data_IF_134032706486
#
_entry.id   IF_134032706486
#
_cell.length_a   1.000
_cell.length_b   1.000
_cell.length_c   1.000
_cell.angle_alpha   90.00
_cell.angle_beta   90.00
_cell.angle_gamma   90.00
#
_symmetry.space_group_name_H-M   'P 1'
#
loop_
_entity.id
_entity.type
_entity.pdbx_description
1 polymer ?
#
# COMPACT_ATOMS: atom_id res chain seq x y z
N UNK A 1 -17.54 15.41 17.01
CA UNK A 1 -17.71 15.07 15.45
C UNK A 1 -17.18 16.01 14.43
N UNK A 2 -15.73 15.70 14.21
CA UNK A 2 -14.95 16.84 12.96
C UNK A 2 -15.83 16.60 12.20
N UNK A 3 -16.37 17.27 11.27
CA UNK A 3 -17.00 17.15 10.05
C UNK A 3 -15.97 17.18 8.88
N UNK A 4 -15.64 16.13 8.11
CA UNK A 4 -14.83 16.11 7.18
C UNK A 4 -15.49 16.60 6.02
N UNK A 5 -14.55 18.35 5.99
CA UNK A 5 -15.04 19.15 4.77
C UNK A 5 -14.67 18.57 3.54
N UNK A 6 -15.38 18.61 2.37
CA UNK A 6 -14.88 18.01 1.15
C UNK A 6 -13.51 18.47 0.85
N UNK A 7 -12.07 18.18 0.43
CA UNK A 7 -10.84 19.14 0.04
C UNK A 7 -11.21 19.21 -0.96
N UNK A 8 -11.99 19.03 -1.99
CA UNK A 8 -12.22 19.66 -3.53
C UNK A 8 -14.02 20.14 -3.31
N UNK A 9 -14.42 21.53 -2.94
CA UNK A 9 -15.16 21.58 -2.86
C UNK A 9 -16.04 21.93 -4.50
N UNK A 10 -17.19 21.12 -4.70
CA UNK A 10 -17.61 20.76 -6.08
C UNK A 10 -17.30 19.95 -6.96
N UNK A 11 -16.51 18.74 -6.52
CA UNK A 11 -15.98 17.61 -7.14
C UNK A 11 -16.64 16.27 -6.94
N UNK A 12 -16.74 15.35 -7.43
CA UNK A 12 -17.61 14.09 -7.02
C UNK A 12 -16.56 13.47 -6.51
N UNK A 13 -16.74 12.57 -5.19
CA UNK A 13 -16.01 11.79 -4.64
C UNK A 13 -15.83 10.83 -5.00
N UNK A 14 -15.09 10.28 -5.68
CA UNK A 14 -14.70 8.38 -6.16
C UNK A 14 -15.21 7.55 -5.43
N UNK A 15 -16.14 6.94 -5.81
CA UNK A 15 -16.87 5.95 -5.02
C UNK A 15 -16.01 4.74 -4.74
N UNK A 16 -14.56 4.32 -3.88
CA UNK A 16 -13.33 3.67 -3.89
C UNK A 16 -14.29 1.86 -4.19
N UNK A 17 -15.41 1.76 -3.85
CA UNK A 17 -16.38 0.38 -4.08
C UNK A 17 -16.60 0.44 -5.32
N UNK A 18 -16.81 1.36 -6.28
CA UNK A 18 -17.45 1.15 -7.72
C UNK A 18 -15.83 1.35 -8.76
N UNK A 19 -14.90 2.67 -8.22
CA UNK A 19 -13.75 3.28 -8.86
C UNK A 19 -12.80 2.52 -8.95
N UNK A 20 -12.46 1.54 -7.78
CA UNK A 20 -11.35 0.86 -7.36
C UNK A 20 -10.51 -0.44 -8.59
N UNK A 21 -11.35 -1.12 -9.27
CA UNK A 21 -10.90 -1.68 -10.74
C UNK A 21 -9.96 -0.67 -11.04
N UNK A 22 -10.87 0.98 -12.07
CA UNK A 22 -10.02 1.63 -12.64
C UNK A 22 -9.00 2.29 -11.97
N UNK A 23 -9.44 2.54 -10.53
CA UNK A 23 -8.05 3.13 -10.02
C UNK A 23 -6.54 2.03 -9.73
N UNK A 24 -7.21 0.68 -9.43
CA UNK A 24 -5.42 0.02 -10.01
C UNK A 24 -5.39 -0.04 -11.43
N UNK A 25 -5.84 -0.18 -12.39
CA UNK A 25 -5.57 0.10 -13.99
C UNK A 25 -5.16 0.98 -14.04
N UNK A 26 -5.11 2.30 -13.38
CA UNK A 26 -4.87 3.62 -13.43
C UNK A 26 -3.19 3.63 -12.74
N UNK A 27 -3.24 3.31 -11.61
CA UNK A 27 -1.58 3.17 -11.06
C UNK A 27 -0.93 2.09 -11.94
N UNK A 28 -1.43 0.89 -12.45
CA UNK A 28 -0.70 -0.49 -13.23
C UNK A 28 0.04 0.29 -14.26
N UNK A 29 -0.92 1.24 -15.30
CA UNK A 29 -0.75 2.15 -16.38
C UNK A 29 0.71 3.17 -15.93
N UNK A 30 1.17 3.44 -14.14
CA UNK A 30 2.17 4.27 -14.05
C UNK A 30 1.62 5.57 -13.79
N UNK A 31 0.03 5.89 -13.36
CA UNK A 31 -0.87 6.74 -13.16
C UNK A 31 -0.48 6.91 -11.88
N UNK A 32 -0.25 8.03 -11.18
CA UNK A 32 -0.26 8.31 -10.14
C UNK A 32 -1.56 9.07 -9.32
N UNK A 33 -2.21 7.76 -7.91
CA UNK A 33 -3.41 8.43 -6.89
C UNK A 33 -2.94 8.30 -5.60
N UNK A 34 -3.01 9.31 -5.17
CA UNK A 34 -3.03 9.58 -4.26
C UNK A 34 -3.91 9.58 -2.83
N UNK A 35 -3.78 8.51 -2.56
CA UNK A 35 -5.23 8.41 -1.50
C UNK A 35 -5.22 9.22 -0.01
N UNK A 36 -5.74 9.91 0.24
CA UNK A 36 -6.38 11.15 1.89
C UNK A 36 -7.13 10.85 2.43
N UNK A 37 -6.88 10.41 3.57
CA UNK A 37 -7.78 10.76 4.84
C UNK A 37 -7.45 12.02 5.30
N UNK A 38 -8.93 12.77 5.21
CA UNK A 38 -9.09 13.79 6.30
C UNK A 38 -8.93 13.62 7.58
N UNK A 39 -7.92 14.43 8.51
CA UNK A 39 -7.63 14.02 9.69
C UNK A 39 -8.37 15.20 10.38
N UNK A 40 -9.44 16.17 9.76
CA UNK A 40 -9.69 17.18 10.59
C UNK A 40 -8.98 18.58 10.39
N UNK A 41 -10.07 19.76 10.52
CA UNK A 41 -9.24 21.10 10.17
C UNK A 41 -8.95 20.94 8.34
N UNK A 42 -7.43 21.48 8.92
CA UNK A 42 -7.08 21.65 7.69
C UNK A 42 -5.69 20.85 7.56
N UNK A 43 -5.74 19.30 8.15
CA UNK A 43 -4.68 18.47 7.71
C UNK A 43 -5.17 17.14 7.45
N UNK A 44 -4.32 16.09 6.45
CA UNK A 44 -4.70 15.56 5.96
C UNK A 44 -3.65 13.82 6.09
N UNK A 45 -3.89 13.07 6.16
CA UNK A 45 -2.83 11.52 5.81
C UNK A 45 -2.70 10.81 4.81
N UNK A 46 -1.81 11.04 3.93
CA UNK A 46 -1.99 10.06 2.19
C UNK A 46 -0.93 9.27 2.60
N UNK A 47 -0.95 7.88 2.30
CA UNK A 47 -0.90 6.80 2.87
C UNK A 47 -0.20 5.91 1.06
N UNK A 48 0.75 4.78 1.69
CA UNK A 48 1.40 3.85 0.85
C UNK A 48 0.97 2.43 1.53
N UNK A 49 -0.12 1.46 0.54
CA UNK A 49 0.27 0.11 0.73
C UNK A 49 1.80 -0.71 1.69
N UNK A 50 1.42 -1.26 2.88
CA UNK A 50 2.83 -1.58 3.29
C UNK A 50 3.63 -0.54 4.32
N UNK A 51 2.67 0.64 4.63
CA UNK A 51 3.75 2.22 5.03
C UNK A 51 2.77 2.00 6.58
N UNK A 52 2.53 1.14 7.39
CA UNK A 52 1.74 1.24 8.23
C UNK A 52 0.01 1.43 8.23
N UNK A 53 -0.29 1.12 6.83
CA UNK A 53 -1.79 1.66 6.34
C UNK A 53 -2.55 1.18 7.38
N UNK A 54 -2.73 0.06 7.94
CA UNK A 54 -3.58 -0.53 8.32
C UNK A 54 -3.95 -0.28 10.19
N UNK A 55 -2.23 0.47 10.61
CA UNK A 55 -2.65 1.06 12.03
C UNK A 55 -2.83 2.13 11.64
N UNK A 56 -2.53 3.09 10.97
CA UNK A 56 -2.67 4.55 10.21
C UNK A 56 -4.43 4.55 9.96
N UNK A 57 -5.03 3.44 9.42
CA UNK A 57 -6.05 3.76 8.81
C UNK A 57 -7.12 3.51 10.37
N UNK A 58 -6.72 2.06 11.20
CA UNK A 58 -7.62 2.47 12.58
C UNK A 58 -7.40 3.59 13.08
N UNK A 59 -6.37 4.16 13.62
CA UNK A 59 -6.46 5.24 14.15
C UNK A 59 -6.91 6.62 13.48
N UNK A 60 -7.28 6.41 12.63
CA UNK A 60 -7.82 7.58 11.86
C UNK A 60 -9.67 7.46 12.11
N UNK A 61 -9.86 5.93 11.81
CA UNK A 61 -11.47 5.72 11.98
C UNK A 61 -11.51 6.13 13.95
N UNK A 62 -10.34 5.42 15.11
CA UNK A 62 -10.94 6.05 16.10
C UNK A 62 -11.20 7.37 16.17
N UNK A 63 -10.15 8.51 15.68
CA UNK A 63 -10.38 10.14 15.51
C UNK A 63 -11.56 10.76 14.82
N UNK A 64 -12.42 9.80 14.49
CA UNK A 64 -13.89 9.57 13.89
C UNK A 64 -15.58 9.01 14.67
N UNK A 65 -14.55 8.87 15.86
CA UNK A 65 -15.30 7.80 16.65
C UNK A 65 -15.92 6.30 16.66
N UNK A 66 -15.20 6.11 15.55
CA UNK A 66 -15.82 4.54 15.02
C UNK A 66 -15.05 3.95 16.36
N UNK A 67 -15.92 2.75 16.70
CA UNK A 67 -15.36 1.52 17.24
C UNK A 67 -14.39 0.32 16.37
N UNK A 68 -13.34 0.18 17.03
CA UNK A 68 -12.66 0.11 15.93
C UNK A 68 -12.37 -1.38 17.00
N UNK A 69 -12.81 -2.21 18.49
CA UNK A 69 -12.68 -3.09 18.97
C UNK A 69 -13.75 -4.16 18.30
N UNK A 70 -14.56 -4.30 17.40
CA UNK A 70 -15.19 -4.92 17.12
C UNK A 70 -14.39 -6.89 16.78
N UNK A 71 -14.88 -7.63 17.03
CA UNK A 71 -13.96 -8.86 16.33
C UNK A 71 -14.37 -8.93 14.80
N UNK A 72 -13.56 -9.03 14.19
CA UNK A 72 -13.47 -9.18 12.89
C UNK A 72 -13.40 -7.92 11.97
N UNK A 73 -12.98 -6.83 12.74
CA UNK A 73 -12.99 -5.58 12.16
C UNK A 73 -11.77 -5.37 11.35
N UNK A 74 -11.79 -5.08 9.82
CA UNK A 74 -11.06 -4.12 9.19
C UNK A 74 -11.08 -2.96 8.92
N UNK A 75 -10.39 -2.19 9.50
CA UNK A 75 -9.73 -1.00 8.82
C UNK A 75 -9.17 -0.22 7.58
N UNK A 76 -9.57 -1.70 6.36
CA UNK A 76 -9.31 -1.36 4.99
C UNK A 76 -10.42 -1.00 4.52
N UNK A 77 -11.34 -1.60 4.86
CA UNK A 77 -12.41 -1.60 4.26
C UNK A 77 -13.48 -0.02 4.92
N UNK A 78 -13.02 -0.05 6.31
CA UNK A 78 -14.09 0.72 7.03
C UNK A 78 -13.35 2.14 6.61
N UNK A 79 -12.32 2.29 6.26
CA UNK A 79 -11.76 3.62 5.85
C UNK A 79 -11.80 3.76 4.38
N UNK A 80 -11.92 3.25 3.38
CA UNK A 80 -12.00 3.14 2.37
C UNK A 80 -13.03 4.06 1.23
N UNK A 81 -13.84 3.95 2.46
CA UNK A 81 -15.64 4.68 1.78
C UNK A 81 -15.00 6.31 1.62
N UNK A 82 -14.03 6.83 3.27
CA UNK A 82 -13.89 8.75 3.40
C UNK A 82 -12.46 8.14 2.52
N UNK A 83 -11.82 8.01 1.64
CA UNK A 83 -10.61 8.27 1.27
C UNK A 83 -11.00 9.07 -0.20
N UNK A 84 -10.29 9.72 -0.30
CA UNK A 84 -10.28 10.92 -1.76
C UNK A 84 -8.79 10.34 -2.34
N UNK A 85 -9.37 9.99 -3.78
CA UNK A 85 -8.22 9.22 -4.54
C UNK A 85 -7.57 10.93 -5.54
N UNK A 86 -6.43 11.27 -5.37
CA UNK A 86 -6.17 12.76 -6.01
C UNK A 86 -4.77 12.20 -6.62
N UNK A 87 -5.38 12.77 -7.73
CA UNK A 87 -4.13 12.79 -9.13
C UNK A 87 -3.33 13.86 -8.74
N UNK A 88 -2.10 13.91 -9.44
CA UNK A 88 -0.58 15.15 -8.86
C UNK A 88 -1.34 16.38 -9.08
N UNK A 89 -2.24 16.78 -9.74
CA UNK A 89 -2.82 18.24 -9.78
C UNK A 89 -3.93 18.44 -8.58
N UNK A 90 -4.89 17.63 -8.63
CA UNK A 90 -5.41 17.54 -6.88
C UNK A 90 -4.80 17.60 -6.18
N UNK A 91 -3.79 16.84 -5.80
CA UNK A 91 -2.58 16.58 -4.58
C UNK A 91 -2.07 18.00 -4.18
N UNK A 92 -1.59 18.77 -5.28
CA UNK A 92 -1.02 20.35 -5.18
C UNK A 92 -1.72 20.75 -4.61
N UNK A 93 -3.41 20.74 -5.02
CA UNK A 93 -4.41 22.00 -5.17
C UNK A 93 -4.48 21.93 -3.83
N UNK A 94 -4.52 20.53 -3.04
CA UNK A 94 -5.37 20.42 -1.79
C UNK A 94 -4.37 21.23 -0.36
N UNK A 95 -2.63 19.94 -0.94
CA UNK A 95 -1.49 20.94 -0.76
C UNK A 95 -1.13 22.30 -0.34
N UNK A 96 -1.92 23.00 -0.89
CA UNK A 96 -1.64 24.97 -0.87
C UNK A 96 -2.73 24.95 -0.05
N UNK A 97 -3.75 24.25 0.89
CA UNK A 97 -4.56 24.77 1.87
C UNK A 97 -4.53 23.77 2.93
N UNK A 98 -3.85 22.75 2.70
CA UNK A 98 -3.91 21.74 3.76
C UNK A 98 -2.59 21.20 4.66
N UNK A 99 -2.70 20.86 5.80
CA UNK A 99 -0.95 20.11 6.03
C UNK A 99 -1.24 19.01 5.71
N UNK A 100 -0.59 18.51 4.53
CA UNK A 100 -0.26 17.04 4.74
C UNK A 100 0.73 16.22 5.46
N UNK A 101 0.24 15.16 5.47
CA UNK A 101 1.26 14.40 6.62
C UNK A 101 1.34 13.29 5.66
N UNK A 102 2.69 12.56 5.12
CA UNK A 102 2.80 10.83 4.57
C UNK A 102 4.05 10.24 5.43
N UNK A 103 3.84 8.94 5.64
CA UNK A 103 4.38 7.71 5.99
C UNK A 103 5.53 7.13 4.67
N UNK A 104 6.41 6.99 4.94
CA UNK A 104 7.85 6.11 4.27
C UNK A 104 8.08 5.74 4.84
N UNK A 105 8.52 4.35 3.74
CA UNK A 105 9.20 3.05 4.11
C UNK A 105 10.32 2.79 3.40
N UNK A 106 11.40 2.51 3.31
CA UNK A 106 12.76 1.88 2.98
C UNK A 106 11.96 1.25 2.24
N UNK A 107 12.18 1.12 0.23
CA UNK A 107 11.60 0.12 -0.55
C UNK A 107 11.78 -1.09 -0.57
N UNK A 108 12.74 -1.62 -0.48
CA UNK A 108 12.81 -2.85 -0.26
C UNK A 108 12.20 -3.46 1.31
N UNK A 109 12.31 -2.76 1.95
CA UNK A 109 11.79 -3.29 3.16
C UNK A 109 10.02 -3.19 3.08
N UNK A 110 9.56 -2.61 2.31
CA UNK A 110 8.29 -2.49 2.12
C UNK A 110 7.68 -3.26 1.13
N UNK A 111 9.09 -3.87 0.14
CA UNK A 111 8.67 -4.60 -0.98
C UNK A 111 8.90 -6.65 0.13
N UNK A 112 9.86 -6.97 1.03
CA UNK A 112 9.66 -7.89 1.67
C UNK A 112 8.50 -7.92 2.24
N UNK A 113 7.78 -6.55 2.73
CA UNK A 113 6.43 -6.61 3.48
C UNK A 113 5.27 -7.25 2.53
N UNK A 114 5.38 -7.35 1.37
CA UNK A 114 4.22 -7.20 0.19
C UNK A 114 4.77 -8.96 0.36
N UNK A 115 6.07 -9.29 0.47
CA UNK A 115 6.59 -11.03 0.12
C UNK A 115 5.80 -11.60 1.14
N UNK A 116 5.74 -11.01 2.63
CA UNK A 116 5.38 -12.41 3.44
C UNK A 116 3.57 -12.17 3.65
N UNK A 117 3.09 -10.88 2.96
CA UNK A 117 1.45 -10.99 3.12
C UNK A 117 0.77 -12.24 2.01
N UNK A 118 1.36 -11.53 0.61
CA UNK A 118 1.19 -11.70 -0.67
C UNK A 118 1.95 -12.55 -1.71
N UNK A 119 2.95 -13.17 -1.33
CA UNK A 119 3.89 -14.25 -2.29
C UNK A 119 3.24 -15.02 -2.66
N UNK A 120 3.07 -15.60 -1.90
CA UNK A 120 1.72 -17.03 -1.86
C UNK A 120 0.57 -16.75 -2.49
N UNK A 121 -0.09 -16.21 -3.19
CA UNK A 121 -0.70 -15.62 -3.91
C UNK A 121 -0.17 -16.15 -5.64
N UNK A 122 1.48 -15.85 -5.62
CA UNK A 122 1.66 -15.78 -6.83
C UNK A 122 1.55 -17.43 -7.24
N UNK A 123 1.38 -18.63 -6.01
CA UNK A 123 1.26 -19.89 -6.28
C UNK A 123 0.53 -20.75 -7.17
N UNK A 124 0.73 -21.40 -7.84
CA UNK A 124 0.05 -22.22 -9.09
C UNK A 124 -1.67 -22.59 -8.44
N UNK A 125 -1.62 -23.39 -7.49
CA UNK A 125 -2.82 -23.36 -6.29
C UNK A 125 -3.54 -22.24 -5.69
N UNK A 126 -2.78 -21.43 -5.59
CA UNK A 126 -3.47 -20.48 -5.07
C UNK A 126 -3.86 -18.85 -5.95
N UNK A 127 -3.51 -19.11 -7.55
CA UNK A 127 -4.23 -18.48 -8.28
C UNK A 127 -5.10 -19.79 -8.92
N UNK A 128 -4.85 -20.90 -8.94
CA UNK A 128 -6.34 -21.57 -9.38
C UNK A 128 -7.57 -21.33 -8.37
N UNK A 129 -7.10 -21.44 -7.11
CA UNK A 129 -8.38 -21.39 -6.21
C UNK A 129 -8.86 -20.04 -6.21
N UNK A 130 -8.44 -18.76 -6.70
CA UNK A 130 -8.59 -17.35 -6.48
C UNK A 130 -9.38 -17.63 -7.82
N UNK A 131 -8.82 -18.20 -9.51
CA UNK A 131 -9.78 -18.17 -10.42
C UNK A 131 -11.24 -19.13 -10.27
N UNK A 132 -10.96 -20.15 -10.01
CA UNK A 132 -11.97 -21.03 -9.39
C UNK A 132 -13.01 -20.19 -8.51
N UNK A 133 -12.71 -19.29 -7.33
CA UNK A 133 -13.83 -18.66 -6.44
C UNK A 133 -14.74 -17.73 -6.88
N UNK A 134 -14.01 -17.10 -8.23
CA UNK A 134 -14.95 -16.27 -9.02
C UNK A 134 -15.24 -16.77 -10.21
N UNK A 135 -15.34 -18.20 -10.75
CA UNK A 135 -15.65 -18.75 -11.83
C UNK A 135 -17.40 -19.16 -11.81
N UNK A 136 -18.42 -18.74 -12.17
CA UNK A 136 -19.42 -19.91 -11.69
C UNK A 136 -19.51 -21.00 -12.01
N UNK A 137 -19.08 -21.39 -12.96
CA UNK A 137 -18.94 -22.69 -14.02
C UNK A 137 -17.46 -23.32 -14.29
N UNK A 138 -17.14 -24.44 -14.63
CA UNK A 138 -16.34 -25.23 -14.99
C UNK A 138 -15.39 -24.81 -16.75
N UNK A 139 -16.57 -24.27 -17.47
CA UNK A 139 -15.82 -23.93 -19.09
C UNK A 139 -15.51 -22.55 -17.98
N UNK A 140 -16.16 -21.45 -17.51
CA UNK A 140 -15.32 -20.16 -17.24
C UNK A 140 -13.83 -20.40 -17.19
N UNK A 141 -14.08 -21.39 -15.38
CA UNK A 141 -12.66 -21.35 -15.13
C UNK A 141 -11.86 -21.99 -15.81
N UNK A 142 -11.70 -22.58 -16.84
CA UNK A 142 -11.12 -23.09 -18.07
C UNK A 142 -10.45 -22.38 -18.63
N UNK A 143 -11.15 -21.22 -19.47
CA UNK A 143 -11.25 -20.05 -19.97
C UNK A 143 -10.04 -18.66 -19.37
N UNK A 144 -10.65 -19.01 -18.20
CA UNK A 144 -9.80 -17.78 -17.23
C UNK A 144 -8.44 -18.41 -17.17
N UNK A 145 -8.20 -19.54 -17.06
CA UNK A 145 -6.88 -20.47 -16.47
C UNK A 145 -6.14 -20.35 -17.76
N UNK A 146 -6.82 -20.66 -19.14
CA UNK A 146 -5.83 -20.60 -20.69
C UNK A 146 -5.13 -18.84 -20.71
N UNK A 147 -6.34 -17.73 -20.32
CA UNK A 147 -6.14 -16.26 -20.41
C UNK A 147 -5.00 -15.90 -19.52
N UNK A 148 -5.01 -16.67 -18.40
CA UNK A 148 -4.10 -16.28 -17.50
C UNK A 148 -2.68 -16.52 -17.72
N UNK A 149 -2.35 -18.04 -18.24
CA UNK A 149 -1.38 -18.82 -18.87
C UNK A 149 -0.74 -18.35 -20.02
N UNK A 150 -1.78 -17.24 -20.85
CA UNK A 150 -1.33 -16.33 -22.58
C UNK A 150 -0.50 -15.37 -21.62
N UNK A 151 -1.41 -14.49 -20.68
CA UNK A 151 -0.88 -13.52 -19.87
C UNK A 151 0.48 -13.77 -19.70
N UNK A 152 0.61 -14.31 -18.57
CA UNK A 152 1.83 -14.83 -18.18
C UNK A 152 2.79 -15.39 -18.68
N UNK A 153 2.66 -16.32 -20.17
CA UNK A 153 3.77 -16.62 -21.07
C UNK A 153 4.11 -15.13 -22.15
N UNK A 154 3.20 -14.31 -21.89
CA UNK A 154 3.30 -12.86 -22.59
C UNK A 154 4.25 -11.96 -22.44
N UNK A 155 4.42 -11.96 -21.05
CA UNK A 155 5.41 -10.86 -19.78
C UNK A 155 6.47 -12.20 -19.75
N UNK A 156 6.69 -13.09 -19.83
CA UNK A 156 8.10 -14.15 -19.91
C UNK A 156 7.85 -14.87 -18.42
N UNK A 157 6.94 -14.88 -17.51
CA UNK A 157 6.42 -15.47 -16.21
C UNK A 157 5.72 -16.40 -16.26
N UNK A 158 5.52 -17.44 -15.10
CA UNK A 158 4.82 -18.04 -14.76
C UNK A 158 4.81 -18.41 -13.38
N UNK A 159 3.33 -18.98 -12.92
CA UNK A 159 3.24 -18.92 -11.39
C UNK A 159 3.92 -20.32 -10.93
N UNK A 160 4.82 -19.96 -9.72
CA UNK A 160 5.22 -20.49 -8.71
C UNK A 160 4.95 -22.21 -8.17
N UNK A 161 5.25 -22.78 -8.33
CA UNK A 161 4.96 -24.14 -8.03
C UNK A 161 4.98 -24.34 -6.12
N UNK A 162 3.38 -24.95 -5.51
CA UNK A 162 3.11 -24.89 -4.26
C UNK A 162 3.91 -25.02 -3.28
N UNK A 163 4.97 -25.93 -3.73
CA UNK A 163 6.10 -26.53 -2.63
C UNK A 163 7.76 -25.63 -2.87
N UNK A 164 7.65 -24.40 -3.94
CA UNK A 164 8.83 -24.08 -4.09
C UNK A 164 8.98 -23.29 -2.62
N UNK A 165 10.76 -22.78 -2.41
CA UNK A 165 10.97 -22.25 -1.26
C UNK A 165 10.77 -20.98 -1.75
N UNK A 166 9.86 -20.45 -0.25
CA UNK A 166 9.44 -18.94 -0.15
C UNK A 166 10.59 -17.85 -0.43
N UNK A 167 12.09 -18.36 -0.56
CA UNK A 167 13.29 -17.36 -0.21
C UNK A 167 13.56 -17.07 -1.91
N UNK A 168 13.99 -18.26 -3.12
CA UNK A 168 13.85 -18.29 -3.94
C UNK A 168 12.83 -17.53 -4.39
N UNK A 169 11.37 -17.76 -4.45
CA UNK A 169 10.45 -16.58 -4.68
C UNK A 169 10.03 -15.91 -5.00
N UNK A 170 10.89 -15.22 -3.65
CA UNK A 170 11.32 -13.87 -3.33
C UNK A 170 12.22 -13.09 -4.08
N UNK A 171 13.23 -13.78 -4.41
CA UNK A 171 14.20 -13.55 -5.04
C UNK A 171 13.76 -13.10 -7.02
N UNK A 172 13.27 -14.36 -6.85
CA UNK A 172 12.91 -14.37 -8.65
C UNK A 172 11.81 -13.34 -8.83
N UNK A 173 10.76 -12.93 -7.81
CA UNK A 173 10.11 -12.06 -7.59
C UNK A 173 10.26 -10.35 -7.95
N UNK A 174 11.34 -10.23 -7.38
CA UNK A 174 12.16 -9.57 -7.26
C UNK A 174 12.72 -9.11 -8.34
N UNK A 175 13.38 -9.80 -9.31
CA UNK A 175 13.77 -9.62 -10.46
C UNK A 175 12.85 -9.42 -12.07
N UNK A 176 11.90 -10.47 -11.39
CA UNK A 176 10.84 -9.94 -12.74
C UNK A 176 9.65 -8.95 -12.34
N UNK A 177 9.74 -8.32 -11.24
CA UNK A 177 8.75 -7.53 -10.88
C UNK A 177 8.10 -6.90 -11.50
N UNK A 178 8.39 -6.09 -12.43
CA UNK A 178 7.39 -5.52 -13.84
C UNK A 178 6.63 -6.26 -14.21
N UNK A 179 7.14 -7.23 -14.46
CA UNK A 179 6.24 -8.45 -15.13
C UNK A 179 5.23 -9.20 -14.30
N UNK A 180 5.74 -9.09 -13.05
CA UNK A 180 4.39 -9.60 -12.08
C UNK A 180 3.21 -8.74 -11.86
N UNK A 181 3.76 -7.16 -11.46
CA UNK A 181 3.07 -6.35 -11.62
C UNK A 181 2.20 -5.56 -12.98
N UNK A 182 2.20 -5.97 -13.83
CA UNK A 182 1.81 -6.49 -14.72
C UNK A 182 0.42 -6.99 -15.13
N UNK A 183 1.18 -8.17 -14.82
CA UNK A 183 -0.14 -9.08 -14.72
C UNK A 183 -0.98 -9.39 -13.22
N UNK A 184 -0.43 -9.22 -12.37
CA UNK A 184 -0.98 -9.80 -10.74
C UNK A 184 -1.38 -8.67 -10.25
N UNK A 185 -3.04 -8.26 -10.46
CA UNK A 185 -3.18 -6.83 -9.62
C UNK A 185 -3.51 -6.21 -7.81
N UNK A 186 -3.08 -7.24 -7.14
CA UNK A 186 -3.01 -7.55 -5.85
C UNK A 186 -1.48 -7.14 -5.82
N UNK A 187 -0.89 -8.18 -5.98
CA UNK A 187 0.65 -7.99 -5.99
C UNK A 187 0.77 -6.97 -6.32
N UNK A 188 0.35 -5.92 -7.55
CA UNK A 188 0.89 -4.57 -7.78
C UNK A 188 0.63 -3.91 -6.88
N UNK A 189 -0.81 -3.58 -6.52
CA UNK A 189 -0.75 -2.66 -5.44
C UNK A 189 -0.16 -2.48 -4.44
N UNK A 190 0.14 -3.57 -4.14
CA UNK A 190 1.78 -3.77 -2.66
C UNK A 190 2.90 -3.39 -3.32
N UNK A 191 3.47 -3.71 -4.22
CA UNK A 191 4.63 -3.86 -4.53
C UNK A 191 4.64 -2.42 -5.80
N UNK A 192 4.18 -1.76 -6.59
CA UNK A 192 4.17 -0.53 -6.95
C UNK A 192 4.82 0.72 -6.42
N UNK A 193 5.44 0.98 -7.25
CA UNK A 193 6.43 2.37 -6.41
C UNK A 193 5.99 2.99 -5.69
N UNK A 194 6.49 3.43 -4.49
CA UNK A 194 5.40 4.32 -3.13
C UNK A 194 4.81 5.72 -3.73
N UNK A 195 5.97 6.06 -4.76
CA UNK A 195 5.82 7.56 -5.36
C UNK A 195 4.36 7.48 -6.04
N UNK A 196 3.74 6.04 -6.77
CA UNK A 196 2.06 6.09 -7.28
C UNK A 196 1.24 6.59 -6.69
N UNK A 197 1.24 6.45 -4.99
CA UNK A 197 0.27 6.94 -3.84
C UNK A 197 1.03 8.00 -3.39
N UNK A 198 2.17 8.88 -3.02
CA UNK A 198 2.19 9.94 -2.66
C UNK A 198 2.62 11.14 -3.56
N UNK A 199 2.67 10.87 -4.62
CA UNK A 199 2.90 11.37 -5.96
C UNK A 199 4.18 11.85 -6.08
N UNK A 200 4.80 12.31 -7.04
CA UNK A 200 6.70 12.71 -7.44
C UNK A 200 7.18 13.65 -6.58
N UNK A 201 6.12 14.60 -5.56
CA UNK A 201 6.28 15.51 -5.28
C UNK A 201 6.60 16.31 -3.86
N UNK A 202 7.53 16.18 -3.42
CA UNK A 202 7.53 15.99 -1.96
C UNK A 202 7.03 17.19 -1.64
N UNK A 203 7.04 18.39 -1.84
CA UNK A 203 6.31 19.60 -1.78
C UNK A 203 5.15 20.03 -1.03
N UNK A 204 4.35 18.88 -1.65
CA UNK A 204 3.26 18.87 -1.17
C UNK A 204 2.70 18.74 0.21
N UNK A 205 3.74 18.06 0.95
CA UNK A 205 3.78 17.60 2.74
C UNK A 205 4.49 18.38 3.03
N UNK A 206 3.69 18.55 4.35
CA UNK A 206 4.37 19.38 5.53
C UNK A 206 5.54 18.61 5.91
N UNK A 207 4.63 17.28 6.22
CA UNK A 207 5.63 16.28 7.06
C UNK A 207 6.07 15.01 6.25
N UNK A 208 7.11 14.95 6.11
CA UNK A 208 7.07 13.08 5.47
C UNK A 208 7.62 12.43 7.29
N UNK A 209 7.39 11.04 7.25
CA UNK A 209 7.71 10.68 8.48
C UNK A 209 7.90 9.00 8.15
N UNK A 210 9.28 8.40 8.28
CA UNK A 210 9.36 6.91 8.28
C UNK A 210 8.60 6.05 9.35
N UNK A 211 8.61 5.08 9.06
CA UNK A 211 8.03 4.20 9.42
C UNK A 211 8.18 3.95 11.31
N UNK A 212 9.63 4.39 11.61
CA UNK A 212 9.54 4.30 13.05
C UNK A 212 9.40 5.27 14.17
N UNK A 213 8.29 6.73 13.53
CA UNK A 213 7.89 7.50 13.72
C UNK A 213 6.13 7.58 13.67
N UNK A 214 5.51 6.12 13.40
CA UNK A 214 4.55 6.11 13.71
C UNK A 214 4.20 6.38 14.97
N UNK A 215 4.50 5.67 16.02
CA UNK A 215 3.63 5.89 17.36
C UNK A 215 4.03 7.48 18.08
N UNK A 216 5.33 7.93 17.60
CA UNK A 216 5.33 9.81 18.01
C UNK A 216 4.22 10.40 17.49
N UNK A 217 3.61 10.13 16.15
CA UNK A 217 2.56 10.78 15.18
C UNK A 217 1.21 10.34 16.04
N UNK A 218 0.70 9.27 16.48
CA UNK A 218 -0.43 8.69 17.00
C UNK A 218 0.03 9.76 18.85
N UNK A 219 0.37 9.26 19.08
CA UNK A 219 0.64 9.86 20.18
C UNK A 219 1.08 11.73 20.81
N UNK A 220 0.93 12.48 19.40
CA UNK A 220 0.78 13.88 18.43
C UNK A 220 -0.48 14.01 18.83
N UNK A 221 -1.34 12.74 17.77
CA UNK A 221 -3.34 12.85 17.57
C UNK A 221 -3.95 12.92 18.67
N UNK A 222 -3.02 11.53 19.24
CA UNK A 222 -4.10 11.64 21.20
C UNK A 222 -4.37 12.66 21.61
N UNK A 223 -2.68 13.30 21.75
CA UNK A 223 -2.78 14.90 22.71
C UNK A 223 -3.84 15.94 22.22
N UNK A 224 -3.44 16.25 20.53
CA UNK A 224 -4.29 16.85 20.16
C UNK A 224 -5.89 16.55 20.09
N UNK A 225 -6.78 15.52 19.90
CA UNK A 225 -8.31 14.91 19.78
C UNK A 225 -8.56 14.81 21.42
N UNK A 226 -7.85 14.65 22.98
CA UNK A 226 -7.60 14.21 23.53
C UNK A 226 -8.33 12.94 23.88
N UNK A 227 -8.50 11.93 22.66
CA UNK A 227 -8.64 10.27 22.68
C UNK A 227 -8.24 9.32 22.51
N UNK A 228 -8.16 9.07 23.79
CA UNK A 228 -7.29 7.64 23.74
C UNK A 228 -7.26 6.79 22.62
N UNK A 229 -6.33 7.32 21.89
CA UNK A 229 -5.63 5.94 20.70
C UNK A 229 -5.28 4.84 20.92
N UNK A 230 -5.67 3.46 20.02
CA UNK A 230 -5.09 2.52 20.44
C UNK A 230 -4.47 2.26 19.09
N UNK A 231 -3.08 2.15 19.83
CA UNK A 231 -1.30 1.94 18.63
C UNK A 231 -1.15 0.17 18.75
N UNK A 232 -2.57 -0.29 19.24
CA UNK A 232 -2.25 -2.26 18.82
C UNK A 232 -1.62 -2.25 17.64
N UNK A 233 -0.65 -2.70 17.01
CA UNK A 233 -0.35 -3.09 15.38
C UNK A 233 -1.10 -4.05 15.07
N UNK A 234 -1.90 -3.93 14.28
CA UNK A 234 -2.21 -4.58 13.40
C UNK A 234 -1.74 -5.27 12.09
N UNK A 235 -1.88 -6.38 12.08
CA UNK A 235 -1.66 -7.75 10.99
C UNK A 235 0.18 -7.49 10.87
N UNK A 236 0.88 -7.34 12.19
CA UNK A 236 2.03 -7.44 12.69
C UNK A 236 2.12 -9.24 11.61
N UNK A 237 3.02 -8.98 10.38
CA UNK A 237 3.45 -10.63 9.82
C UNK A 237 3.92 -10.95 10.86
N UNK A 238 4.59 -10.87 11.51
CA UNK A 238 5.49 -11.76 12.59
C UNK A 238 4.92 -12.54 13.52
N UNK A 239 3.56 -11.96 14.08
CA UNK A 239 3.12 -12.65 14.99
C UNK A 239 2.14 -14.25 14.95
N UNK A 240 2.08 -14.79 13.72
CA UNK A 240 1.55 -15.24 12.84
C UNK A 240 1.91 -16.63 12.62
N UNK A 241 3.56 -16.24 12.52
CA UNK A 241 4.74 -16.73 11.86
C UNK A 241 5.47 -18.27 11.79
N UNK A 242 4.95 -18.67 13.10
CA UNK A 242 5.55 -19.67 13.43
C UNK A 242 5.35 -21.20 12.61
N UNK A 243 4.32 -21.30 11.82
CA UNK A 243 3.86 -22.23 11.10
C UNK A 243 4.08 -21.78 9.73
N UNK A 244 3.83 -20.44 9.19
CA UNK A 244 3.97 -19.83 7.66
C UNK A 244 5.43 -19.97 7.25
N UNK A 245 5.96 -20.63 6.56
CA UNK A 245 7.37 -19.71 6.00
C UNK A 245 7.47 -18.61 4.99
N UNK A 246 6.28 -18.43 4.61
CA UNK A 246 5.71 -17.58 4.06
C UNK A 246 6.26 -16.26 4.60
N UNK A 247 6.01 -15.75 5.78
CA UNK A 247 5.73 -15.04 6.78
C UNK A 247 7.37 -14.95 7.39
N UNK A 248 8.31 -15.87 7.24
CA UNK A 248 9.74 -15.35 7.80
C UNK A 248 10.77 -14.89 6.97
N UNK A 249 10.08 -14.54 5.39
CA UNK A 249 10.88 -14.00 4.18
C UNK A 249 11.30 -12.63 5.47
N UNK A 250 13.17 -12.26 5.07
CA UNK A 250 13.75 -11.04 5.59
C UNK A 250 14.60 -10.80 4.36
N UNK A 251 14.89 -9.26 4.76
CA UNK A 251 15.81 -8.25 3.67
C UNK A 251 17.21 -9.59 3.26
N UNK A 252 17.46 -9.71 4.40
CA UNK A 252 19.04 -10.77 4.68
C UNK A 252 18.97 -11.66 3.48
N UNK A 253 17.74 -12.03 3.34
CA UNK A 253 17.54 -13.67 2.21
C UNK A 253 17.07 -12.81 0.87
N UNK A 254 17.31 -11.67 0.53
CA UNK A 254 17.51 -11.24 -0.62
C UNK A 254 18.91 -11.60 -1.27
N UNK A 255 19.21 -11.93 -2.57
CA UNK A 255 20.30 -11.81 -3.56
C UNK A 255 20.66 -10.66 -3.89
N UNK A 256 21.84 -10.38 -4.11
CA UNK A 256 22.62 -8.92 -4.43
C UNK A 256 21.96 -8.64 -5.77
N UNK A 257 21.90 -9.38 -6.38
CA UNK A 257 21.21 -9.22 -7.90
C UNK A 257 19.49 -8.83 -7.66
N UNK A 258 18.84 -9.53 -6.78
CA UNK A 258 17.85 -8.83 -6.56
C UNK A 258 17.32 -7.88 -5.97
N UNK A 259 18.48 -7.25 -4.67
CA UNK A 259 18.83 -6.09 -4.19
C UNK A 259 19.16 -4.80 -5.60
N UNK A 260 19.40 -5.30 -6.10
CA UNK A 260 19.97 -4.53 -7.43
C UNK A 260 18.84 -4.18 -8.65
N UNK A 261 18.25 -5.33 -8.72
CA UNK A 261 16.74 -5.14 -9.59
C UNK A 261 15.85 -4.34 -8.46
N UNK A 262 15.41 -4.09 -7.02
CA UNK A 262 14.97 -3.17 -6.88
C UNK A 262 15.03 -2.10 -6.56
N UNK A 263 16.13 -1.90 -6.34
CA UNK A 263 17.01 -0.70 -6.51
C UNK A 263 16.75 0.51 -7.47
N UNK A 264 16.86 -0.18 -8.95
CA UNK A 264 16.70 0.00 -10.04
C UNK A 264 15.16 0.26 -10.37
N UNK A 265 13.93 -0.52 -10.15
CA UNK A 265 12.76 -0.31 -10.33
C UNK A 265 12.60 0.61 -8.90
N UNK A 266 12.64 0.72 -8.02
CA UNK A 266 12.16 1.91 -6.85
C UNK A 266 12.93 3.42 -6.90
N UNK A 267 14.07 3.71 -8.36
CA UNK A 267 14.97 4.37 -8.50
C UNK A 267 13.90 6.00 -7.73
N UNK A 268 13.09 6.34 -8.19
CA UNK A 268 11.86 7.46 -8.48
C UNK A 268 11.83 7.71 -6.87
N UNK A 269 11.32 6.56 -6.16
CA UNK A 269 11.60 6.09 -4.77
C UNK A 269 12.74 6.79 -3.75
N UNK A 270 13.56 6.37 -3.89
CA UNK A 270 14.68 6.85 -3.65
C UNK A 270 15.17 8.63 -3.85
N UNK A 271 14.86 8.56 -5.09
CA UNK A 271 14.73 10.35 -5.63
C UNK A 271 13.78 11.46 -4.86
N UNK A 272 12.53 11.23 -4.80
CA UNK A 272 11.83 11.41 -4.07
C UNK A 272 12.38 11.60 -1.97
N UNK A 273 12.57 10.49 -1.77
CA UNK A 273 12.71 10.47 -0.03
C UNK A 273 14.27 11.29 -0.05
N UNK A 274 15.30 11.25 -1.06
CA UNK A 274 16.26 12.85 -1.46
C UNK A 274 15.72 14.35 -1.05
N UNK A 275 14.69 14.60 -1.86
CA UNK A 275 14.72 15.50 -2.51
C UNK A 275 13.80 15.89 -0.81
N UNK A 276 12.95 14.84 -0.10
CA UNK A 276 12.02 14.99 0.89
C UNK A 276 12.93 15.53 2.12
N UNK A 277 14.40 14.99 2.40
CA UNK A 277 15.12 15.15 3.33
C UNK A 277 15.92 16.20 3.13
N UNK A 278 15.79 16.84 2.22
CA UNK A 278 16.33 18.65 1.89
C UNK A 278 15.23 19.20 2.02
N UNK A 279 14.34 19.30 1.68
CA UNK A 279 13.59 20.48 1.44
C UNK A 279 12.67 20.50 3.52
N UNK A 280 12.21 19.10 4.06
CA UNK A 280 11.81 19.30 4.92
C UNK A 280 12.52 19.58 6.20
N UNK A 281 13.65 19.43 6.20
CA UNK A 281 14.60 18.93 7.39
C UNK A 281 14.26 17.55 8.40
N UNK A 282 14.49 17.54 9.43
CA UNK A 282 14.58 16.60 10.31
C UNK A 282 12.96 17.11 10.96
N UNK A 283 12.50 16.04 11.21
CA UNK A 283 11.15 16.63 11.78
C UNK A 283 10.99 16.16 13.34
N UNK A 284 11.32 17.34 14.11
CA UNK A 284 11.28 17.24 15.78
C UNK A 284 9.79 16.95 15.97
N UNK A 285 9.17 15.95 16.82
CA UNK A 285 8.20 16.00 17.72
C UNK A 285 8.38 16.90 18.81
N UNK A 286 7.42 18.24 18.34
CA UNK A 286 7.84 19.22 19.26
C UNK A 286 7.00 18.98 20.73
#
# INVERSE_FOLDING_TARGET
MLQAHDPLPGRRVRDPGRDWPQIQLQMRAGGQLSPLLPLGGDAGLVWAPKNGCSTLKRVWLQLQGADCQQPGFDPHSAALPSAHWLNPEELRAVSAHRSLVAIWRDPIDRFVSACRSHLVELTTGAIHAKLRSSSPDQSRFESALRWHDELFAGHGIHSFADDADPVDVMNQAALQLPAWIACHIDWSHHTIAQINFLGGDPSCYRTILGMEQIDALVAHWAKASGLPLDLTPQHVSSDEAFENPWRRLRRDQLSREAVSALRMFYAADWAFLGLAQQQLGAWQAA
#
